data_IF_623093698629
#
_entry.id   IF_623093698629
#
_cell.length_a   1.000
_cell.length_b   1.000
_cell.length_c   1.000
_cell.angle_alpha   90.00
_cell.angle_beta   90.00
_cell.angle_gamma   90.00
#
_symmetry.space_group_name_H-M   'P 1'
#
loop_
_entity.id
_entity.type
_entity.pdbx_description
1 polymer ?
#
# COMPACT_ATOMS: atom_id res chain seq x y z
N UNK A 1 -10.53 -13.51 -14.24
CA UNK A 1 -11.83 -12.89 -14.17
C UNK A 1 -11.47 -11.61 -14.06
N UNK A 2 -11.81 -10.16 -14.41
CA UNK A 2 -11.32 -9.10 -14.27
C UNK A 2 -12.48 -8.04 -13.73
N UNK A 3 -12.78 -7.99 -12.53
CA UNK A 3 -14.24 -7.76 -12.10
C UNK A 3 -13.77 -5.85 -12.45
N UNK A 4 -15.10 -5.42 -13.56
CA UNK A 4 -15.42 -4.18 -13.95
C UNK A 4 -16.30 -3.73 -12.57
N UNK A 5 -15.64 -2.65 -11.70
CA UNK A 5 -16.53 -2.48 -10.95
C UNK A 5 -15.84 -0.82 -10.58
N UNK A 6 -16.17 0.47 -11.31
CA UNK A 6 -15.74 1.53 -10.38
C UNK A 6 -15.93 1.56 -9.43
N UNK A 7 -15.26 1.75 -8.36
CA UNK A 7 -15.85 1.39 -6.94
C UNK A 7 -14.62 0.86 -5.91
N UNK A 8 -13.88 -0.77 -7.01
CA UNK A 8 -13.22 -1.52 -5.77
C UNK A 8 -11.93 -1.00 -5.65
N UNK A 9 -11.32 -0.30 -4.70
CA UNK A 9 -10.38 -0.11 -4.10
C UNK A 9 -9.15 -1.15 -4.17
N UNK A 10 -8.03 -1.13 -4.96
CA UNK A 10 -7.61 -2.60 -4.53
C UNK A 10 -6.53 -2.95 -3.72
N UNK A 11 -6.61 -3.93 -3.11
CA UNK A 11 -5.51 -4.12 -1.57
C UNK A 11 -4.50 -3.51 -1.61
N UNK A 12 -3.75 -2.83 -3.04
CA UNK A 12 -2.16 -2.23 -2.91
C UNK A 12 -2.99 -0.75 -3.11
N UNK A 13 -3.90 0.04 -3.60
CA UNK A 13 -3.94 1.27 -3.13
C UNK A 13 -4.27 1.19 -1.86
N UNK A 14 -4.97 0.83 -0.71
CA UNK A 14 -5.22 0.99 0.64
C UNK A 14 -3.87 0.72 1.01
N UNK A 15 -3.16 -0.07 0.83
CA UNK A 15 -1.79 -0.47 1.44
C UNK A 15 -1.14 0.76 1.26
N UNK A 16 -0.51 1.48 0.00
CA UNK A 16 -0.17 2.87 -0.14
C UNK A 16 -0.97 3.73 0.92
N UNK A 17 -2.03 4.29 0.72
CA UNK A 17 -2.78 5.22 1.17
C UNK A 17 -2.55 5.54 2.59
N UNK A 18 -2.36 3.72 3.22
CA UNK A 18 -1.84 4.36 4.59
C UNK A 18 -0.27 4.06 5.29
N UNK A 19 0.77 4.28 4.05
CA UNK A 19 2.06 3.65 3.51
C UNK A 19 2.30 5.43 4.59
N UNK A 20 3.35 5.66 5.54
CA UNK A 20 4.02 6.75 5.95
C UNK A 20 5.51 6.92 5.14
N UNK A 21 5.80 7.56 5.77
CA UNK A 21 6.97 8.51 4.75
C UNK A 21 7.88 8.37 5.10
N UNK A 22 8.01 7.47 6.43
CA UNK A 22 9.59 6.54 7.00
C UNK A 22 9.11 5.63 6.96
N UNK A 23 10.58 4.29 6.97
CA UNK A 23 10.64 2.80 6.87
C UNK A 23 9.69 2.43 7.97
N UNK A 24 8.89 1.20 7.15
CA UNK A 24 8.19 1.02 8.19
C UNK A 24 7.91 -0.86 7.57
N UNK A 25 8.00 -1.56 8.89
CA UNK A 25 7.63 -2.78 8.68
C UNK A 25 6.89 -3.48 8.47
N UNK A 26 6.72 -4.69 7.61
CA UNK A 26 5.78 -5.10 6.88
C UNK A 26 4.46 -5.40 8.27
N UNK A 27 4.96 -5.98 9.18
CA UNK A 27 3.90 -6.21 9.98
C UNK A 27 3.48 -4.90 10.71
N UNK A 28 4.09 -4.25 10.95
CA UNK A 28 3.17 -2.49 11.28
C UNK A 28 2.75 -2.07 10.65
N UNK A 29 2.89 -1.72 9.19
CA UNK A 29 1.90 -1.66 8.34
C UNK A 29 0.77 -2.23 7.91
N UNK A 30 0.82 -3.59 7.88
CA UNK A 30 -0.22 -4.29 8.18
C UNK A 30 -1.33 -3.25 9.21
N UNK A 31 -0.93 -3.56 10.42
CA UNK A 31 -2.04 -2.81 11.33
C UNK A 31 -2.56 -1.35 11.19
N UNK A 32 -1.99 -1.10 9.96
CA UNK A 32 -2.50 0.39 9.76
C UNK A 32 -3.64 0.55 8.16
N UNK A 33 -4.04 -0.89 7.98
CA UNK A 33 -4.85 -1.40 7.45
C UNK A 33 -6.41 -0.98 7.78
N UNK A 34 -7.44 -0.61 6.87
CA UNK A 34 -9.00 -0.98 7.53
C UNK A 34 -8.97 -2.02 8.14
N UNK A 35 -10.35 -2.15 8.61
CA UNK A 35 -10.80 -4.09 9.36
C UNK A 35 -11.05 -4.81 8.08
N UNK A 36 -11.70 -4.23 7.01
CA UNK A 36 -12.59 -4.83 5.91
C UNK A 36 -10.79 -5.86 5.02
N UNK A 37 -9.85 -4.77 5.24
CA UNK A 37 -8.60 -5.41 4.43
C UNK A 37 -7.92 -6.81 5.48
N UNK A 38 -8.12 -7.93 5.10
CA UNK A 38 -7.56 -9.01 5.28
C UNK A 38 -5.77 -8.84 5.69
N UNK A 39 -5.31 -9.39 6.41
CA UNK A 39 -3.68 -8.94 6.31
C UNK A 39 -2.99 -10.32 6.06
N UNK A 40 -3.44 -11.34 5.93
CA UNK A 40 -2.90 -12.43 4.98
C UNK A 40 -3.10 -11.96 3.31
N UNK A 41 -3.71 -11.21 3.20
CA UNK A 41 -4.05 -11.05 1.29
C UNK A 41 -3.14 -10.06 1.48
N UNK A 42 -3.59 -8.50 2.27
CA UNK A 42 -2.27 -7.66 1.90
C UNK A 42 -0.64 -8.51 2.22
N UNK A 43 -0.26 -9.15 2.69
CA UNK A 43 0.92 -9.38 3.15
C UNK A 43 1.33 -9.90 1.91
N UNK A 44 0.77 -10.16 0.64
CA UNK A 44 1.16 -11.25 -0.37
C UNK A 44 1.47 -9.54 -1.66
N UNK A 45 0.68 -8.68 -1.23
CA UNK A 45 0.36 -7.93 -2.26
C UNK A 45 1.55 -6.72 -1.87
N UNK A 46 2.44 -6.84 -0.84
CA UNK A 46 3.41 -5.87 -0.61
C UNK A 46 4.42 -5.94 -1.46
N UNK A 47 4.70 -7.36 -2.27
CA UNK A 47 5.83 -7.96 -3.50
C UNK A 47 5.11 -6.89 -4.61
N UNK A 48 4.29 -6.76 -4.79
CA UNK A 48 3.50 -5.72 -5.87
C UNK A 48 3.59 -4.26 -5.80
N UNK A 49 3.62 -3.68 -4.68
CA UNK A 49 4.14 -2.46 -4.42
C UNK A 49 5.66 -2.36 -5.20
N UNK A 50 6.65 -3.47 -4.53
CA UNK A 50 7.64 -2.97 -5.19
C UNK A 50 8.18 -3.48 -6.68
N UNK A 51 7.07 -4.08 -7.22
CA UNK A 51 7.06 -4.55 -8.78
C UNK A 51 6.64 -2.98 -9.34
N UNK A 52 5.64 -2.78 -8.69
CA UNK A 52 5.31 -1.74 -9.19
C UNK A 52 5.83 -0.06 -9.30
N UNK A 53 6.85 -0.28 -8.25
CA UNK A 53 7.81 0.83 -7.81
C UNK A 53 7.11 2.08 -6.80
N UNK A 54 6.58 1.97 -6.55
CA UNK A 54 5.48 2.35 -5.49
C UNK A 54 6.87 2.23 -3.81
N UNK A 55 6.84 1.14 -3.61
CA UNK A 55 7.67 1.08 -2.32
C UNK A 55 9.23 0.17 -2.62
N UNK A 56 9.98 0.88 -1.63
CA UNK A 56 11.45 -0.05 -1.98
C UNK A 56 11.62 -1.06 -0.60
N UNK A 57 12.37 -1.80 -0.83
CA UNK A 57 12.56 -2.53 0.10
C UNK A 57 13.87 -1.50 0.64
N UNK A 58 14.02 -2.03 2.11
CA UNK A 58 15.24 -1.04 2.40
C UNK A 58 16.58 -2.19 2.56
N UNK A 59 17.43 -1.68 2.01
CA UNK A 59 18.67 -2.50 1.88
C UNK A 59 19.38 -2.65 3.23
N UNK A 60 19.08 -1.46 4.37
CA UNK A 60 19.98 -1.56 5.75
C UNK A 60 19.14 -2.02 7.11
N UNK A 61 18.04 -2.14 6.70
CA UNK A 61 16.53 -2.46 7.49
C UNK A 61 15.93 -3.70 6.95
N UNK A 62 16.25 -4.98 7.11
CA UNK A 62 15.65 -5.64 6.72
C UNK A 62 14.19 -6.21 7.01
N UNK A 63 13.22 -6.33 5.91
CA UNK A 63 11.90 -6.36 6.20
C UNK A 63 11.09 -4.81 6.56
N UNK A 64 12.06 -4.19 6.29
CA UNK A 64 11.66 -2.54 6.18
C UNK A 64 11.19 -1.85 4.75
N UNK A 65 10.37 -1.52 4.57
CA UNK A 65 9.53 -0.62 3.20
C UNK A 65 9.83 0.94 3.45
N UNK A 66 10.15 1.76 1.74
CA UNK A 66 10.54 2.88 1.95
C UNK A 66 8.67 3.39 1.03
N UNK A 67 8.39 4.51 1.19
CA UNK A 67 7.79 4.99 0.02
C UNK A 67 8.51 5.69 -1.29
N UNK A 68 8.37 5.38 -2.75
CA UNK A 68 8.90 6.26 -3.58
C UNK A 68 8.37 7.41 -3.76
N UNK A 69 8.62 8.34 -4.12
CA UNK A 69 8.19 9.45 -5.14
C UNK A 69 6.82 8.76 -5.62
N UNK A 70 6.93 8.25 -6.80
CA UNK A 70 5.50 7.78 -7.54
C UNK A 70 4.59 6.92 -6.45
N UNK A 71 5.52 6.51 -4.90
CA UNK A 71 4.63 5.64 -4.27
C UNK A 71 3.56 7.08 -3.45
N UNK A 72 4.52 7.97 -3.36
CA UNK A 72 3.64 9.80 -2.36
C UNK A 72 2.75 9.88 -3.50
N UNK A 73 3.13 10.80 -4.79
CA UNK A 73 1.80 10.75 -5.83
C UNK A 73 0.67 9.82 -5.90
N UNK A 74 0.92 8.88 -5.46
CA UNK A 74 -0.16 7.51 -5.65
C UNK A 74 -0.92 7.44 -4.28
N UNK A 75 -0.11 7.89 -3.57
CA UNK A 75 -1.02 7.61 -1.90
C UNK A 75 -1.89 9.12 -2.01
N UNK A 76 -1.21 9.96 -2.58
CA UNK A 76 -2.04 11.30 -2.71
C UNK A 76 -3.30 11.29 -3.62
N UNK A 77 -3.51 10.43 -4.60
CA UNK A 77 -4.61 10.20 -5.50
C UNK A 77 -5.36 9.20 -4.36
N UNK A 78 -4.78 8.22 -4.01
CA UNK A 78 -5.77 7.15 -3.09
C UNK A 78 -6.38 8.13 -1.95
N UNK A 79 -5.82 9.02 -0.97
CA UNK A 79 -6.27 9.76 -0.16
C UNK A 79 -7.11 10.68 -0.27
N UNK A 80 -7.37 11.09 -1.72
CA UNK A 80 -8.57 12.06 -2.35
C UNK A 80 -9.09 10.97 -3.07
N UNK A 81 -9.14 10.22 -3.25
CA UNK A 81 -10.58 8.74 -3.87
C UNK A 81 -11.09 8.45 -2.87
N UNK A 82 -10.47 8.01 -1.46
CA UNK A 82 -11.34 7.97 -0.15
C UNK A 82 -11.85 8.98 0.24
N UNK A 83 -11.52 10.14 0.51
CA UNK A 83 -11.96 11.01 0.81
C UNK A 83 -13.70 11.35 0.02
N UNK A 84 -13.71 11.06 -1.12
CA UNK A 84 -14.91 11.42 -1.51
C UNK A 84 -15.50 10.02 -1.46
N UNK A 85 -15.73 8.99 -1.32
CA UNK A 85 -17.11 8.14 -0.84
C UNK A 85 -17.31 8.54 0.83
#
# INVERSE_FOLDING_TARGET
MRSKRGGDIRIIDQMIAVMPDVPIRLKDWLTLLPEEVKPRTASGEAGLLVAERLATRDRHAFGTYVITEKGQQRRAEMQVLLAKQ
#
